data_IF_314697499150
#
_entry.id   IF_314697499150
#
_cell.length_a   1.000
_cell.length_b   1.000
_cell.length_c   1.000
_cell.angle_alpha   90.00
_cell.angle_beta   90.00
_cell.angle_gamma   90.00
#
_symmetry.space_group_name_H-M   'P 1'
#
loop_
_entity.id
_entity.type
_entity.pdbx_description
1 polymer ?
#
# COMPACT_ATOMS: atom_id res chain seq x y z
N UNK A 1 -5.10 -7.82 35.13
CA UNK A 1 -6.35 -8.67 34.72
C UNK A 1 -5.61 -8.90 33.65
N UNK A 2 -5.30 -10.30 33.28
CA UNK A 2 -4.59 -10.69 32.04
C UNK A 2 -5.46 -10.73 30.88
N UNK A 3 -5.00 -10.00 29.96
CA UNK A 3 -5.96 -9.82 28.75
C UNK A 3 -6.03 -10.98 28.22
N UNK A 4 -6.94 -11.97 28.45
CA UNK A 4 -7.49 -13.03 27.59
C UNK A 4 -7.39 -12.77 26.36
N UNK A 5 -6.05 -13.14 25.32
CA UNK A 5 -6.48 -13.13 23.87
C UNK A 5 -7.58 -14.03 23.27
N UNK A 6 -8.95 -13.99 22.82
CA UNK A 6 -10.10 -14.53 22.62
C UNK A 6 -9.13 -14.89 21.05
N UNK A 7 -8.82 -16.11 20.87
CA UNK A 7 -8.49 -16.93 19.59
C UNK A 7 -9.30 -16.78 18.79
N UNK A 8 -8.91 -15.41 17.85
CA UNK A 8 -10.33 -15.60 16.58
C UNK A 8 -10.24 -16.76 15.76
N UNK A 9 -11.38 -17.03 15.80
CA UNK A 9 -11.52 -17.99 14.99
C UNK A 9 -11.11 -17.55 13.61
N UNK A 10 -11.01 -19.23 12.50
CA UNK A 10 -10.61 -18.19 11.04
C UNK A 10 -10.87 -17.86 10.06
N UNK A 11 -12.10 -18.02 10.02
CA UNK A 11 -13.60 -16.96 9.41
C UNK A 11 -12.96 -15.42 9.65
N UNK A 12 -12.88 -15.22 11.00
CA UNK A 12 -12.95 -13.71 11.93
C UNK A 12 -11.54 -13.25 11.49
N UNK A 13 -10.32 -13.71 11.30
CA UNK A 13 -9.35 -13.52 10.88
C UNK A 13 -9.20 -13.53 9.80
N UNK A 14 -9.78 -14.33 8.68
CA UNK A 14 -9.96 -13.85 7.56
C UNK A 14 -10.82 -12.70 6.91
N UNK A 15 -11.93 -11.99 7.72
CA UNK A 15 -12.60 -11.46 7.19
C UNK A 15 -11.97 -10.20 7.65
N UNK A 16 -11.12 -9.89 8.43
CA UNK A 16 -10.37 -8.61 9.27
C UNK A 16 -9.53 -8.34 8.45
N UNK A 17 -8.82 -9.44 7.24
CA UNK A 17 -7.51 -9.23 6.66
C UNK A 17 -8.03 -8.76 5.69
N UNK A 18 -9.05 -9.11 4.88
CA UNK A 18 -9.69 -8.92 3.56
C UNK A 18 -10.39 -7.07 4.24
N UNK A 19 -10.75 -6.87 4.86
CA UNK A 19 -10.96 -5.51 5.55
C UNK A 19 -9.62 -4.52 5.15
N UNK A 20 -8.76 -5.03 5.39
CA UNK A 20 -7.22 -4.03 4.79
C UNK A 20 -6.48 -4.04 3.43
N UNK A 21 -6.72 -5.49 3.21
CA UNK A 21 -6.09 -6.27 1.79
C UNK A 21 -7.10 -6.85 1.04
N UNK A 22 -8.42 -6.59 0.88
CA UNK A 22 -8.98 -6.83 -0.26
C UNK A 22 -9.47 -8.61 -0.33
N UNK A 23 -10.36 -9.26 -1.41
CA UNK A 23 -10.76 -10.39 -0.86
C UNK A 23 -9.71 -11.19 -1.86
N UNK A 24 -8.83 -10.62 -3.39
CA UNK A 24 -8.41 -11.14 -3.96
C UNK A 24 -6.38 -10.60 -3.97
N UNK A 25 -5.81 -11.82 -4.14
CA UNK A 25 -4.21 -11.28 -3.84
C UNK A 25 -4.07 -10.67 -5.31
N UNK A 26 -3.26 -10.09 -6.46
CA UNK A 26 -3.28 -9.92 -7.52
C UNK A 26 -2.41 -11.66 -8.22
N UNK A 27 -2.80 -12.21 -8.74
CA UNK A 27 -2.39 -13.08 -9.95
C UNK A 27 -0.88 -12.98 -9.58
N UNK A 28 -0.45 -12.05 -10.01
CA UNK A 28 1.21 -11.73 -10.10
C UNK A 28 1.81 -10.68 -9.26
N UNK A 29 2.78 -10.76 -8.68
CA UNK A 29 3.51 -9.99 -8.09
C UNK A 29 4.19 -8.44 -8.07
N UNK A 30 4.76 -7.76 -7.19
CA UNK A 30 4.36 -6.62 -7.63
C UNK A 30 5.87 -6.05 -8.51
N UNK A 31 6.90 -6.84 -8.50
CA UNK A 31 8.15 -7.19 -9.33
C UNK A 31 7.36 -7.65 -10.64
N UNK A 32 6.66 -8.22 -11.13
CA UNK A 32 6.04 -8.62 -12.53
C UNK A 32 5.17 -7.91 -13.08
N UNK A 33 5.06 -6.65 -12.41
CA UNK A 33 3.74 -6.01 -12.95
C UNK A 33 4.56 -4.71 -13.29
N UNK A 34 4.56 -4.38 -14.99
CA UNK A 34 5.16 -3.19 -15.56
C UNK A 34 4.71 -2.06 -14.60
N UNK A 35 5.64 -0.91 -14.13
CA UNK A 35 5.38 -0.10 -13.50
C UNK A 35 4.71 1.43 -14.26
N UNK A 36 4.94 1.11 -15.65
CA UNK A 36 4.40 2.01 -16.33
C UNK A 36 3.04 2.24 -16.77
N UNK A 37 2.22 1.11 -16.70
CA UNK A 37 0.81 1.23 -16.66
C UNK A 37 -0.24 2.32 -15.72
N UNK A 38 0.54 2.64 -14.76
CA UNK A 38 -0.25 4.24 -13.57
C UNK A 38 0.66 5.90 -14.26
N UNK A 39 -0.44 6.22 -14.53
CA UNK A 39 0.42 7.90 -14.55
C UNK A 39 0.65 8.38 -13.34
N UNK A 40 2.41 7.64 -13.32
CA UNK A 40 3.44 8.22 -12.47
C UNK A 40 4.06 8.89 -12.32
N UNK A 41 4.37 9.24 -13.84
CA UNK A 41 5.22 10.19 -14.39
C UNK A 41 4.74 12.17 -13.82
N UNK A 42 4.09 12.10 -13.89
CA UNK A 42 3.84 14.12 -13.47
C UNK A 42 3.87 13.92 -11.94
N UNK A 43 3.24 12.92 -11.22
CA UNK A 43 3.18 12.93 -9.81
C UNK A 43 4.80 12.94 -9.12
N UNK A 44 5.31 12.33 -9.61
CA UNK A 44 6.90 11.99 -9.04
C UNK A 44 7.87 13.40 -9.54
N UNK A 45 7.34 13.59 -10.75
CA UNK A 45 7.97 14.84 -11.40
C UNK A 45 7.86 16.29 -10.34
N UNK A 46 6.70 16.00 -10.30
CA UNK A 46 5.81 17.54 -9.50
C UNK A 46 6.42 17.84 -8.32
N UNK A 47 6.82 16.50 -7.56
CA UNK A 47 6.80 16.30 -6.32
C UNK A 47 8.54 16.86 -5.86
N UNK A 48 8.96 16.28 -7.21
CA UNK A 48 10.52 16.39 -6.86
C UNK A 48 11.04 18.11 -7.05
N UNK A 49 10.07 18.83 -7.96
CA UNK A 49 10.39 20.31 -8.57
C UNK A 49 9.56 21.03 -7.57
N UNK A 50 8.86 20.60 -5.89
CA UNK A 50 8.51 21.40 -5.07
C UNK A 50 9.89 21.23 -4.28
N UNK A 51 10.69 20.30 -4.17
CA UNK A 51 11.50 20.28 -2.91
C UNK A 51 12.50 21.36 -3.55
N UNK A 52 12.75 22.39 -4.09
CA UNK A 52 13.46 23.17 -4.15
C UNK A 52 14.13 24.02 -3.53
N UNK A 53 15.14 23.96 -2.89
CA UNK A 53 14.97 24.90 -1.33
C UNK A 53 15.38 26.72 -2.23
N UNK A 54 15.07 27.67 -1.52
CA UNK A 54 14.50 28.54 -1.81
C UNK A 54 15.92 29.59 -2.12
N UNK A 55 16.89 29.37 -2.03
CA UNK A 55 18.14 29.31 -2.05
C UNK A 55 19.11 29.01 -3.44
N UNK A 56 18.27 28.79 -4.39
CA UNK A 56 18.93 28.68 -5.66
C UNK A 56 18.93 30.11 -6.67
N UNK A 57 19.61 30.88 -6.20
CA UNK A 57 20.24 32.45 -6.97
C UNK A 57 22.03 32.71 -6.35
#
# INVERSE_FOLDING_TARGET
>A
MRLMSQTESDWERRRRLAAIFGDALPDTTSDERDPGSAPREDASEAWLKAQVPPHHG
#
